data_IF_632727444967
#
_entry.id   IF_632727444967
#
_cell.length_a   1.000
_cell.length_b   1.000
_cell.length_c   1.000
_cell.angle_alpha   90.00
_cell.angle_beta   90.00
_cell.angle_gamma   90.00
#
_symmetry.space_group_name_H-M   'P 1'
#
loop_
_entity.id
_entity.type
_entity.pdbx_description
1 polymer ?
#
# COMPACT_ATOMS: atom_id res chain seq x y z
N UNK A 1 12.84 -7.13 -12.23
CA UNK A 1 12.31 -5.65 -12.14
C UNK A 1 11.62 -5.39 -10.54
N UNK A 2 12.12 -4.56 -9.45
CA UNK A 2 11.75 -4.84 -8.58
C UNK A 2 9.98 -4.62 -8.39
N UNK A 3 9.29 -6.15 -7.77
CA UNK A 3 7.79 -5.74 -7.86
C UNK A 3 7.52 -4.51 -6.74
N UNK A 4 6.97 -3.70 -7.14
CA UNK A 4 6.24 -2.47 -6.72
C UNK A 4 5.24 -3.15 -5.34
N UNK A 5 5.03 -3.19 -4.25
CA UNK A 5 4.23 -3.71 -3.31
C UNK A 5 2.55 -2.93 -3.17
N UNK A 6 2.03 -3.12 -4.83
CA UNK A 6 0.70 -2.71 -4.53
C UNK A 6 -0.15 -2.43 -3.70
N UNK A 7 -0.13 -2.85 -2.63
CA UNK A 7 -1.10 -2.74 -1.51
C UNK A 7 -0.47 -1.73 -0.78
N UNK A 8 0.42 -1.16 -0.54
CA UNK A 8 1.12 -0.18 0.22
C UNK A 8 1.70 0.71 -0.69
N UNK A 9 1.08 0.86 -1.69
CA UNK A 9 1.64 2.33 -2.37
C UNK A 9 0.63 3.25 -3.09
N UNK A 10 0.51 4.40 -2.45
CA UNK A 10 -0.27 5.30 -3.18
C UNK A 10 -0.65 5.11 -4.17
N UNK A 11 -2.45 5.53 -4.65
CA UNK A 11 -2.37 5.18 -6.15
C UNK A 11 -1.64 6.25 -6.87
N UNK A 12 -1.31 7.57 -6.75
CA UNK A 12 -0.84 8.54 -7.01
C UNK A 12 0.95 7.93 -7.05
N UNK A 13 1.37 7.31 -6.54
CA UNK A 13 2.86 6.93 -6.90
C UNK A 13 2.81 5.61 -7.46
N UNK A 14 1.51 4.58 -7.57
CA UNK A 14 1.44 3.83 -8.42
C UNK A 14 1.12 4.00 -9.83
N UNK A 15 0.41 4.93 -10.37
CA UNK A 15 0.20 5.51 -11.60
C UNK A 15 0.95 6.62 -12.28
N UNK A 16 1.42 7.78 -11.27
CA UNK A 16 2.07 8.68 -11.89
C UNK A 16 3.82 8.75 -11.32
N UNK A 17 4.50 6.77 -10.33
CA UNK A 17 5.61 7.54 -9.94
C UNK A 17 5.99 8.56 -9.22
N UNK A 18 5.24 9.19 -8.55
CA UNK A 18 4.87 10.52 -7.77
C UNK A 18 4.89 10.29 -6.46
N UNK A 19 6.46 10.18 -6.16
CA UNK A 19 6.16 10.13 -4.73
C UNK A 19 6.71 11.32 -3.90
N UNK A 20 5.35 11.39 -2.80
CA UNK A 20 5.57 12.64 -2.18
C UNK A 20 4.88 12.33 -0.65
N UNK A 21 5.29 13.53 0.37
CA UNK A 21 5.16 13.02 1.81
C UNK A 21 3.88 12.47 1.55
N UNK A 22 2.75 12.48 1.34
CA UNK A 22 1.31 12.08 1.04
C UNK A 22 1.69 10.66 0.42
N UNK A 23 2.32 9.98 -0.10
CA UNK A 23 2.53 8.88 -0.38
C UNK A 23 3.22 8.09 0.50
N UNK A 24 4.01 8.55 1.39
CA UNK A 24 4.73 7.87 2.83
C UNK A 24 3.62 7.82 3.65
N UNK A 25 2.51 8.64 4.00
CA UNK A 25 1.65 8.74 4.66
C UNK A 25 0.17 7.74 4.83
N UNK A 26 0.03 7.54 3.39
CA UNK A 26 -0.62 6.21 2.97
C UNK A 26 -0.13 5.23 3.03
N UNK A 27 1.15 4.85 2.63
CA UNK A 27 1.72 3.64 3.39
C UNK A 27 2.13 3.31 5.19
N UNK A 28 1.95 4.32 5.43
CA UNK A 28 1.98 4.05 7.21
C UNK A 28 0.28 4.03 7.37
N UNK A 29 -0.46 4.47 6.88
CA UNK A 29 -2.03 4.12 7.28
C UNK A 29 -2.10 2.26 7.32
N UNK A 30 -1.79 2.15 6.17
CA UNK A 30 -1.12 0.67 5.71
C UNK A 30 -0.94 -0.40 6.84
N UNK A 31 0.31 0.48 7.65
CA UNK A 31 1.07 0.07 8.55
C UNK A 31 0.43 -0.10 10.10
N UNK A 32 -0.79 1.08 10.03
CA UNK A 32 -1.06 0.77 11.47
C UNK A 32 -2.29 0.29 11.37
N UNK A 33 -3.09 -0.02 10.43
CA UNK A 33 -4.17 -1.37 10.14
C UNK A 33 -3.15 -2.55 10.28
N UNK A 34 -2.16 -2.68 9.55
CA UNK A 34 -1.82 -4.07 9.81
C UNK A 34 -1.31 -4.32 11.62
N UNK A 35 -1.35 -3.41 12.00
CA UNK A 35 -0.65 -3.26 13.72
C UNK A 35 -1.87 -3.83 14.36
N UNK A 36 -3.23 -2.94 13.87
CA UNK A 36 -4.05 -2.97 14.50
C UNK A 36 -5.04 -3.88 14.34
N UNK A 37 -5.11 -4.78 12.97
CA UNK A 37 -5.36 -6.27 12.78
C UNK A 37 -4.30 -7.16 13.40
N UNK A 38 -3.72 -7.28 14.49
CA UNK A 38 -2.77 -8.67 14.67
C UNK A 38 -1.95 -9.30 13.72
N UNK A 39 -1.51 -8.27 12.23
CA UNK A 39 -1.20 -9.01 11.05
C UNK A 39 -1.59 -9.69 9.96
N UNK A 40 -3.09 -9.07 10.18
CA UNK A 40 -3.90 -9.96 9.03
C UNK A 40 -3.67 -9.43 7.70
N UNK A 41 -3.73 -10.08 6.65
CA UNK A 41 -3.23 -9.51 5.45
C UNK A 41 -4.07 -8.17 4.57
N UNK A 42 -3.97 -6.81 5.12
CA UNK A 42 -4.97 -6.24 4.33
C UNK A 42 -5.19 -6.56 2.75
N UNK A 43 -6.43 -6.24 2.09
CA UNK A 43 -7.27 -6.57 1.39
C UNK A 43 -7.06 -8.49 0.90
N UNK A 44 -7.13 -8.80 2.20
CA UNK A 44 -7.30 -10.51 1.94
C UNK A 44 -8.08 -10.88 0.61
N UNK A 45 -9.85 -9.81 0.30
CA UNK A 45 -11.05 -10.09 -0.49
C UNK A 45 -10.34 -9.79 -1.73
N UNK A 46 -9.42 -9.00 -1.99
CA UNK A 46 -8.87 -8.16 -3.51
C UNK A 46 -7.84 -9.61 -3.89
N UNK A 47 -8.23 -9.70 -5.26
CA UNK A 47 -7.01 -10.60 -6.04
C UNK A 47 -6.02 -9.06 -6.25
N UNK A 48 -4.90 -9.05 -6.46
CA UNK A 48 -3.77 -7.98 -7.12
C UNK A 48 -4.05 -7.87 -8.44
N UNK A 49 -4.69 -6.66 -9.31
CA UNK A 49 -5.21 -6.45 -10.26
C UNK A 49 -3.72 -6.15 -10.44
N UNK A 50 -2.53 -7.07 -11.65
CA UNK A 50 -1.81 -7.38 -11.93
C UNK A 50 -1.70 -6.30 -13.49
#
# INVERSE_FOLDING_TARGET
>A
GSKIPVRWTAPEAFQHRKFSSASDVWSFGILMWEVMSYGERPYWDMSNQE
#
